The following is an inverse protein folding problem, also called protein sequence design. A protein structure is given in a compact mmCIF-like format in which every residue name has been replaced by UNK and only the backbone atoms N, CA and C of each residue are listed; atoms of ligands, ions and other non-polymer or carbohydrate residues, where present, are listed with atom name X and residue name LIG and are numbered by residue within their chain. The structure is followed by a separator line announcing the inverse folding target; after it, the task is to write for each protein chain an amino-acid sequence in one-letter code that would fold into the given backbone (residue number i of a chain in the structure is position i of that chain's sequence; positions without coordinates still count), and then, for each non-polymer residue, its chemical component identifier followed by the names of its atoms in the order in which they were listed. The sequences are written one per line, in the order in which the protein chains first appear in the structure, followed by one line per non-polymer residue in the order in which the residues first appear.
data_IF_544544312796
#
_entry.id   IF_544544312796
#
_cell.length_a   1.000
_cell.length_b   1.000
_cell.length_c   1.000
_cell.angle_alpha   90.00
_cell.angle_beta   90.00
_cell.angle_gamma   90.00
#
_symmetry.space_group_name_H-M   'P 1'
#
loop_
_entity.id
_entity.type
_entity.pdbx_description
1 polymer ?
#
# COMPACT_ATOMS: atom_id res chain seq x y z
N UNK A 1 -27.08 -7.01 1.60
CA UNK A 1 -26.38 -5.97 1.88
C UNK A 1 -24.54 -6.65 1.23
N UNK A 2 -23.98 -5.89 0.24
CA UNK A 2 -22.65 -6.37 0.34
C UNK A 2 -21.93 -5.79 1.08
N UNK A 3 -20.95 -6.03 2.04
CA UNK A 3 -20.19 -5.32 2.95
C UNK A 3 -18.72 -4.73 1.89
N UNK A 4 -18.39 -3.52 2.56
CA UNK A 4 -17.16 -3.49 1.69
C UNK A 4 -16.03 -4.14 1.31
N UNK A 5 -15.63 -4.58 2.48
CA UNK A 5 -14.37 -6.02 2.76
C UNK A 5 -14.96 -7.06 0.83
N UNK A 6 -16.37 -7.03 1.08
CA UNK A 6 -16.95 -8.14 -0.12
C UNK A 6 -16.57 -7.31 -1.42
N UNK A 7 -17.41 -6.09 -1.26
CA UNK A 7 -16.99 -5.47 -2.59
C UNK A 7 -15.20 -5.44 -2.94
N UNK A 8 -14.33 -4.84 -2.24
CA UNK A 8 -12.96 -4.98 -2.36
C UNK A 8 -12.73 -5.95 -2.98
N UNK A 9 -12.66 -7.63 -2.27
CA UNK A 9 -12.64 -8.67 -2.74
C UNK A 9 -13.19 -9.09 -4.00
N UNK A 10 -14.37 -8.51 -4.38
CA UNK A 10 -14.98 -8.83 -6.14
C UNK A 10 -14.14 -8.40 -7.09
N UNK A 11 -13.65 -7.07 -6.77
CA UNK A 11 -13.15 -5.84 -7.34
C UNK A 11 -11.92 -6.82 -7.35
N UNK A 12 -10.99 -7.19 -6.48
CA UNK A 12 -9.73 -7.94 -7.04
C UNK A 12 -9.55 -9.25 -7.39
N UNK A 13 -10.94 -9.95 -7.57
CA UNK A 13 -11.10 -11.37 -8.92
C UNK A 13 -11.18 -11.10 -9.72
N UNK A 14 -11.87 -9.68 -9.98
CA UNK A 14 -12.34 -9.29 -11.23
C UNK A 14 -11.18 -9.02 -12.21
N UNK A 15 -10.07 -8.24 -11.15
CA UNK A 15 -8.83 -8.15 -11.81
C UNK A 15 -7.56 -8.73 -11.96
N UNK A 16 -7.78 -9.98 -11.58
CA UNK A 16 -7.29 -11.29 -11.24
C UNK A 16 -6.18 -10.61 -10.25
N UNK A 17 -6.22 -9.52 -9.26
CA UNK A 17 -5.27 -10.04 -8.29
C UNK A 17 -5.04 -10.43 -7.74
N UNK A 18 -5.86 -11.74 -6.99
CA UNK A 18 -6.50 -12.63 -6.51
C UNK A 18 -6.54 -13.99 -7.28
N UNK A 19 -5.64 -14.79 -7.23
CA UNK A 19 -5.28 -16.10 -8.11
C UNK A 19 -5.17 -16.96 -7.38
N UNK A 20 -6.31 -18.51 -7.93
CA UNK A 20 -6.39 -19.70 -6.74
C UNK A 20 -5.32 -20.81 -7.58
N UNK A 21 -4.64 -21.57 -7.24
CA UNK A 21 -4.53 -22.42 -8.03
C UNK A 21 -4.07 -23.68 -6.80
N UNK A 22 -5.37 -24.40 -6.23
CA UNK A 22 -5.30 -25.68 -5.44
C UNK A 22 -4.41 -26.85 -5.89
N UNK A 23 -4.22 -27.10 -6.99
CA UNK A 23 -3.65 -28.09 -7.68
C UNK A 23 -1.57 -28.03 -7.77
N UNK A 24 -1.52 -27.00 -7.99
CA UNK A 24 0.06 -26.35 -8.18
C UNK A 24 0.15 -24.77 -7.48
N UNK A 25 0.03 -25.10 -6.67
CA UNK A 25 0.18 -24.04 -5.51
C UNK A 25 1.24 -23.14 -5.66
N UNK A 26 1.20 -21.40 -5.64
CA UNK A 26 2.48 -20.61 -5.75
C UNK A 26 3.62 -20.77 -4.97
N UNK A 27 4.60 -20.56 -5.43
CA UNK A 27 5.51 -20.69 -4.07
C UNK A 27 6.11 -19.08 -3.64
N UNK A 28 5.67 -18.35 -2.66
CA UNK A 28 5.67 -17.20 -2.04
C UNK A 28 7.33 -16.69 -2.14
N UNK A 29 7.90 -15.60 -1.86
CA UNK A 29 8.90 -15.16 -2.05
C UNK A 29 9.65 -15.79 -0.19
N UNK A 30 8.69 -16.20 0.53
CA UNK A 30 9.32 -16.56 2.04
C UNK A 30 9.50 -18.20 1.85
N UNK A 31 9.26 -18.88 0.54
CA UNK A 31 9.45 -20.17 0.37
C UNK A 31 8.34 -20.90 0.30
N UNK A 32 7.08 -20.56 1.41
CA UNK A 32 5.60 -21.08 1.39
C UNK A 32 4.98 -21.50 0.49
N UNK A 33 4.72 -22.38 0.29
CA UNK A 33 3.66 -22.82 -1.19
C UNK A 33 2.06 -22.42 -0.09
N UNK A 34 1.12 -21.65 -1.35
CA UNK A 34 -0.16 -21.75 -1.40
C UNK A 34 -0.82 -21.76 -1.93
N UNK A 35 -1.97 -22.13 -2.08
CA UNK A 35 -2.97 -22.17 -3.15
C UNK A 35 -3.60 -20.99 -3.57
N UNK A 36 -3.15 -19.82 -3.69
CA UNK A 36 -3.73 -18.17 -3.29
C UNK A 36 -2.23 -17.59 -3.50
N UNK A 37 -2.41 -16.60 -4.35
CA UNK A 37 -1.85 -15.65 -4.56
C UNK A 37 -1.93 -14.08 -4.94
N UNK A 38 -2.07 -13.27 -4.30
CA UNK A 38 -2.63 -11.67 -4.10
C UNK A 38 -1.30 -10.43 -4.51
N UNK A 39 -1.82 -10.17 -5.58
CA UNK A 39 -0.89 -8.66 -6.14
C UNK A 39 -1.82 -7.72 -5.82
N UNK A 40 -1.86 -6.86 -4.63
CA UNK A 40 -2.49 -5.79 -4.50
C UNK A 40 -2.14 -4.62 -5.57
N UNK A 41 -0.53 -4.64 -5.71
CA UNK A 41 -0.24 -3.79 -7.07
C UNK A 41 -1.15 -3.57 -8.78
N UNK A 42 -1.82 -4.79 -8.47
CA UNK A 42 -2.78 -4.82 -9.89
C UNK A 42 -3.59 -3.63 -9.87
N UNK A 43 -4.20 -3.25 -8.42
CA UNK A 43 -4.75 -2.00 -8.42
C UNK A 43 -4.70 -0.90 -9.08
N UNK A 44 -3.55 -0.71 -9.32
CA UNK A 44 -2.66 0.68 -9.57
C UNK A 44 -3.14 0.69 -11.44
N UNK A 45 -3.24 -0.08 -12.07
CA UNK A 45 -3.86 -0.04 -13.31
C UNK A 45 -5.04 0.19 -13.89
N UNK A 46 -6.13 -0.01 -12.46
CA UNK A 46 -7.24 0.12 -13.23
C UNK A 46 -7.45 1.45 -12.29
N UNK A 47 -7.86 2.60 -12.90
CA UNK A 47 -7.93 3.97 -12.53
C UNK A 47 -9.18 3.77 -11.15
N UNK A 48 -10.13 3.55 -11.76
CA UNK A 48 -11.71 3.52 -10.91
C UNK A 48 -11.21 2.54 -9.62
N UNK A 49 -10.37 1.35 -9.56
CA UNK A 49 -10.19 0.36 -8.19
C UNK A 49 -9.11 1.25 -7.18
N UNK A 50 -8.15 1.88 -8.29
CA UNK A 50 -7.25 2.68 -7.54
C UNK A 50 -7.42 3.88 -6.82
N UNK A 51 -8.37 4.51 -7.42
CA UNK A 51 -9.47 5.93 -6.90
C UNK A 51 -10.10 4.95 -5.87
N UNK A 52 -10.74 3.67 -5.84
CA UNK A 52 -11.60 3.24 -4.51
C UNK A 52 -10.10 2.98 -3.27
N UNK A 53 -9.51 2.13 -3.76
CA UNK A 53 -8.52 1.59 -2.66
C UNK A 53 -7.47 3.39 -2.12
N UNK A 54 -7.18 4.27 -2.62
CA UNK A 54 -6.63 5.33 -2.44
C UNK A 54 -8.10 5.92 -1.23
N UNK A 55 -8.71 6.37 -1.31
CA UNK A 55 -10.09 6.81 -1.07
C UNK A 55 -10.50 6.08 0.73
N UNK A 56 -10.54 5.04 0.27
CA UNK A 56 -10.63 4.08 1.64
C UNK A 56 -9.88 4.30 2.61
N UNK A 57 -8.34 4.09 2.05
CA UNK A 57 -7.11 4.33 3.30
C UNK A 57 -7.31 5.57 3.74
N UNK A 58 -7.23 6.79 2.86
CA UNK A 58 -7.64 8.31 3.62
C UNK A 58 -8.66 8.07 4.37
N UNK A 59 -10.11 7.81 4.28
CA UNK A 59 -10.91 7.31 5.32
C UNK A 59 -10.61 6.84 7.00
N UNK A 60 -10.37 5.27 6.30
CA UNK A 60 -9.23 4.80 7.69
C UNK A 60 -8.33 5.85 8.28
N UNK A 61 -7.56 6.79 7.65
CA UNK A 61 -6.95 7.36 7.83
C UNK A 61 -7.56 8.45 9.36
N UNK A 62 -8.42 9.12 8.37
CA UNK A 62 -8.98 10.02 8.94
C UNK A 62 -9.64 9.72 10.31
N UNK A 63 -10.64 8.49 10.33
CA UNK A 63 -11.54 8.17 11.41
C UNK A 63 -10.64 7.27 12.67
N UNK A 64 -9.05 6.76 12.36
CA UNK A 64 -8.90 6.03 13.48
C UNK A 64 -7.54 6.93 13.84
N UNK A 65 -6.74 7.65 13.17
CA UNK A 65 -5.65 8.51 13.43
C UNK A 65 -5.93 10.00 13.42
N UNK A 66 -7.23 10.86 13.30
CA UNK A 66 -7.48 11.64 13.13
C UNK A 66 -6.07 12.71 12.39
N UNK A 67 -6.25 13.61 13.16
CA UNK A 67 -4.85 14.69 12.73
C UNK A 67 -3.17 14.21 12.61
N UNK A 68 -2.82 13.81 11.24
CA UNK A 68 -1.68 13.55 10.46
C UNK A 68 -0.62 14.61 9.72
N UNK A 69 0.57 14.40 10.62
CA UNK A 69 1.73 15.62 9.67
C UNK A 69 1.98 14.82 8.49
N UNK A 70 2.36 13.62 8.27
CA UNK A 70 3.50 12.88 6.94
C UNK A 70 2.34 11.67 6.88
N UNK A 71 3.13 10.97 5.56
CA UNK A 71 2.58 9.72 5.26
C UNK A 71 3.71 8.83 4.72
N UNK A 72 4.38 7.96 5.10
CA UNK A 72 5.39 6.92 4.66
C UNK A 72 4.70 6.00 3.78
N UNK A 73 5.37 5.60 2.93
CA UNK A 73 5.21 4.61 2.01
C UNK A 73 6.50 3.54 1.80
N UNK A 74 5.74 1.86 2.72
CA UNK A 74 6.85 1.02 2.80
C UNK A 74 7.29 0.77 1.16
N UNK A 75 8.87 0.97 0.82
CA UNK A 75 9.09 0.66 -0.18
C UNK A 75 9.35 -1.35 -0.52
N UNK A 76 8.70 -1.72 -1.61
CA UNK A 76 8.06 -1.10 -3.07
C UNK A 76 6.83 -0.95 -3.26
N UNK A 77 6.13 -2.16 -2.41
CA UNK A 77 5.02 -1.89 -3.03
C UNK A 77 3.93 -0.91 -2.24
N UNK A 78 4.25 -0.34 -1.51
CA UNK A 78 3.66 1.42 -0.96
C UNK A 78 4.14 2.48 -1.29
N UNK A 79 5.36 2.36 -1.94
CA UNK A 79 5.38 3.63 -2.48
C UNK A 79 4.20 4.70 -3.24
N UNK A 80 3.89 3.83 -4.29
CA UNK A 80 2.80 4.52 -5.36
C UNK A 80 1.57 4.94 -4.41
N UNK A 81 0.44 4.03 -3.91
CA UNK A 81 -0.75 4.09 -3.01
C UNK A 81 -0.10 4.84 -2.00
N UNK A 82 0.87 4.79 -1.14
CA UNK A 82 1.49 6.11 -0.02
C UNK A 82 1.30 7.20 -0.65
N UNK A 83 1.99 7.76 -2.07
CA UNK A 83 2.09 8.97 -2.80
C UNK A 83 0.64 9.29 -3.05
N UNK A 84 -0.16 8.27 -3.29
CA UNK A 84 -1.46 9.20 -3.79
C UNK A 84 -2.55 9.19 -2.78
N UNK A 85 -2.44 8.40 -1.84
CA UNK A 85 -3.09 8.77 -0.11
C UNK A 85 -2.49 10.09 0.17
N UNK A 86 -1.06 10.52 0.00
CA UNK A 86 -0.76 11.54 0.94
C UNK A 86 -1.14 12.88 -0.15
N UNK A 87 -1.14 12.35 -1.51
CA UNK A 87 -1.80 13.71 -2.67
C UNK A 87 -3.24 14.02 -1.87
N UNK A 88 -3.95 13.02 -2.32
CA UNK A 88 -5.74 13.10 -1.58
C UNK A 88 -5.86 13.95 -0.10
N UNK A 89 -4.95 13.79 0.78
CA UNK A 89 -5.17 14.45 1.93
C UNK A 89 -4.58 16.00 2.08
N UNK A 90 -3.42 15.79 1.55
CA UNK A 90 -2.71 17.50 0.76
C UNK A 90 -1.14 17.57 1.95
N UNK A 91 -0.63 16.13 2.31
CA UNK A 91 -0.21 15.93 3.41
C UNK A 91 1.50 15.84 2.64
N UNK A 92 2.39 16.04 3.50
CA UNK A 92 4.06 15.85 2.94
C UNK A 92 4.15 14.14 2.81
N UNK A 93 4.90 13.55 1.91
CA UNK A 93 5.09 11.93 1.61
C UNK A 93 6.61 11.63 1.41
N UNK A 94 6.63 10.58 2.10
CA UNK A 94 8.52 9.89 2.46
C UNK A 94 8.26 8.33 1.82
N UNK A 95 9.04 8.08 1.54
CA UNK A 95 8.98 6.38 1.63
C UNK A 95 10.23 5.59 2.21
N UNK A 96 10.19 5.04 2.48
CA UNK A 96 11.13 4.05 3.14
C UNK A 96 11.66 3.13 3.04
N UNK A 97 13.00 2.53 2.53
CA UNK A 97 13.16 1.13 1.41
C UNK A 97 13.84 0.40 2.35
N UNK A 98 14.12 -0.65 1.69
CA UNK A 98 14.12 -1.93 2.24
C UNK A 98 14.95 -2.14 2.71
N UNK A 99 16.30 -1.26 2.07
CA UNK A 99 17.61 -1.32 2.58
C UNK A 99 18.63 -0.10 2.29
N UNK A 100 19.22 0.27 3.24
CA UNK A 100 19.98 1.83 3.25
C UNK A 100 20.98 1.96 1.54
N UNK A 101 21.24 3.30 1.43
CA UNK A 101 22.06 3.10 0.36
C UNK A 101 23.14 2.68 0.33
N UNK A 102 23.80 2.13 -0.63
CA UNK A 102 25.66 1.72 -0.45
C UNK A 102 26.40 3.21 -0.59
N UNK A 103 26.03 3.71 -1.28
CA UNK A 103 27.15 5.33 -1.67
C UNK A 103 26.32 6.40 -0.92
N UNK A 104 27.62 6.81 -0.28
CA UNK A 104 27.50 8.42 0.29
C UNK A 104 26.35 8.57 2.10
N UNK A 105 24.90 9.04 2.04
CA UNK A 105 24.34 9.15 2.96
C UNK A 105 24.13 7.91 2.93
N UNK A 106 23.87 6.86 4.27
CA UNK A 106 22.84 5.64 4.07
C UNK A 106 21.60 6.05 4.70
N UNK A 107 20.63 6.93 3.63
CA UNK A 107 19.26 6.83 3.87
C UNK A 107 17.94 6.00 3.76
N UNK A 108 17.75 5.30 5.16
CA UNK A 108 16.67 4.49 4.56
C UNK A 108 15.41 4.96 4.35
N UNK A 109 15.09 6.53 4.39
CA UNK A 109 14.00 7.83 4.13
C UNK A 109 14.29 7.88 3.35
N UNK A 110 12.94 8.29 2.11
CA UNK A 110 13.26 9.31 0.53
C UNK A 110 12.48 10.49 1.15
N UNK A 111 12.82 11.49 1.14
CA UNK A 111 12.22 12.73 1.61
C UNK A 111 12.70 13.38 3.02
N UNK A 112 11.84 14.17 3.42
CA UNK A 112 12.05 14.86 4.44
C UNK A 112 11.38 14.56 5.80
N UNK A 113 11.09 14.40 6.75
CA UNK A 113 10.36 14.08 8.22
C UNK A 113 11.27 15.45 8.85
N UNK A 114 10.41 15.73 10.06
CA UNK A 114 11.09 16.53 10.92
C UNK A 114 10.60 15.35 12.09
N UNK A 115 11.64 15.78 13.52
CA UNK A 115 11.33 15.17 14.66
C UNK A 115 9.84 15.90 15.55
N UNK A 116 8.88 15.19 16.17
CA UNK A 116 7.97 15.22 16.37
C UNK A 116 6.39 14.94 15.51
N UNK A 117 6.96 15.06 14.19
CA UNK A 117 5.59 14.61 13.45
C UNK A 117 4.77 13.49 13.53
N UNK A 118 3.61 13.38 13.32
CA UNK A 118 2.99 12.17 13.66
C UNK A 118 2.55 11.87 11.91
N UNK A 119 3.15 10.41 11.74
CA UNK A 119 3.07 9.77 10.72
C UNK A 119 2.67 8.80 10.31
N UNK A 120 1.57 8.50 9.67
CA UNK A 120 0.59 6.73 8.66
C UNK A 120 1.88 6.00 8.10
N UNK A 121 2.13 5.22 8.45
CA UNK A 121 3.06 4.11 7.59
C UNK A 121 1.84 3.49 6.92
N UNK A 122 1.96 3.07 5.12
CA UNK A 122 1.30 2.59 4.42
C UNK A 122 2.21 1.39 3.61
N UNK A 123 1.68 0.37 4.21
CA UNK A 123 2.65 -0.70 3.33
C UNK A 123 1.75 -1.83 2.64
#
# INVERSE_FOLDING_TARGET
MKTLESMFVDKLLKVKAIKLQPTNPFTWASGWKSPFYCDNRKTLSYPSLRNFVKLEICRIILEKFGQVDAIAGVATGAIAQGALVAEELNLPFVYVRSTPKDHGLENLIEGELRPGMKVVVIE
#
